data_IF_516754630009
#
_entry.id   IF_516754630009
#
_cell.length_a   1.000
_cell.length_b   1.000
_cell.length_c   1.000
_cell.angle_alpha   90.00
_cell.angle_beta   90.00
_cell.angle_gamma   90.00
#
_symmetry.space_group_name_H-M   'P 1'
#
loop_
_entity.id
_entity.type
_entity.pdbx_description
1 polymer ?
#
# COMPACT_ATOMS: atom_id res chain seq x y z
N UNK A 1 5.67 -26.97 29.11
CA UNK A 1 5.70 -27.04 27.97
C UNK A 1 5.61 -28.86 28.02
N UNK A 2 4.84 -29.14 27.52
CA UNK A 2 4.62 -30.23 26.91
C UNK A 2 3.79 -30.88 25.93
N UNK A 3 4.56 -30.97 24.34
CA UNK A 3 3.95 -31.27 23.46
C UNK A 3 4.33 -32.35 23.30
N UNK A 4 3.65 -33.27 22.86
CA UNK A 4 4.16 -34.95 22.10
C UNK A 4 4.82 -34.62 20.83
N UNK A 5 5.54 -35.52 20.75
CA UNK A 5 6.30 -35.39 19.43
C UNK A 5 5.47 -35.68 18.13
N UNK A 6 4.61 -35.21 17.56
CA UNK A 6 4.29 -35.04 16.18
C UNK A 6 4.75 -35.01 15.22
N UNK A 7 4.47 -36.57 13.91
CA UNK A 7 5.33 -37.14 13.25
C UNK A 7 5.33 -35.95 12.41
N UNK A 8 7.23 -35.90 11.61
CA UNK A 8 7.51 -34.76 10.62
C UNK A 8 6.54 -35.12 9.68
N UNK A 9 5.85 -35.82 9.15
CA UNK A 9 5.12 -36.05 7.31
C UNK A 9 3.83 -34.94 7.88
N UNK A 10 3.13 -35.14 9.08
CA UNK A 10 2.07 -34.31 9.75
C UNK A 10 2.09 -33.17 9.86
N UNK A 11 3.53 -32.61 10.66
CA UNK A 11 4.27 -31.60 10.87
C UNK A 11 4.64 -30.81 9.49
N UNK A 12 4.96 -31.34 9.01
CA UNK A 12 5.20 -30.43 7.61
C UNK A 12 3.71 -30.24 6.25
N UNK A 13 2.75 -30.93 6.44
CA UNK A 13 1.40 -31.15 5.74
C UNK A 13 0.96 -29.68 6.78
N UNK A 14 1.03 -29.86 8.33
CA UNK A 14 -0.07 -29.05 8.68
C UNK A 14 0.93 -27.57 8.58
N UNK A 15 1.98 -27.37 8.19
CA UNK A 15 3.06 -26.21 8.85
C UNK A 15 2.79 -25.87 6.62
N UNK A 16 2.34 -26.47 5.51
CA UNK A 16 2.02 -26.11 4.41
C UNK A 16 0.65 -25.74 4.73
N UNK A 17 -0.43 -25.85 5.24
CA UNK A 17 -1.43 -25.47 4.97
C UNK A 17 -1.53 -24.50 5.59
N UNK A 18 -1.29 -23.95 7.17
CA UNK A 18 -0.44 -22.78 8.09
C UNK A 18 0.22 -21.83 6.43
N UNK A 19 1.29 -21.98 6.34
CA UNK A 19 1.49 -21.14 5.02
C UNK A 19 0.89 -20.69 4.08
N UNK A 20 0.41 -21.60 3.86
CA UNK A 20 -0.69 -20.98 2.39
C UNK A 20 -1.71 -20.18 2.75
N UNK A 21 -2.38 -20.44 4.46
CA UNK A 21 -3.16 -19.31 4.77
C UNK A 21 -2.91 -18.07 4.88
N UNK A 22 -1.22 -18.45 5.63
CA UNK A 22 -0.60 -16.88 5.52
C UNK A 22 -0.09 -16.11 4.25
N UNK A 23 -0.06 -16.48 3.41
CA UNK A 23 0.35 -16.68 2.27
C UNK A 23 -0.86 -15.90 1.38
N UNK A 24 -2.00 -16.48 1.73
CA UNK A 24 -3.03 -15.93 1.25
C UNK A 24 -4.06 -15.01 1.94
N UNK A 25 -3.84 -14.49 3.23
CA UNK A 25 -4.14 -13.28 3.67
C UNK A 25 -3.32 -11.97 3.65
N UNK A 26 -2.12 -12.56 3.72
CA UNK A 26 -0.99 -11.46 3.51
C UNK A 26 -0.67 -10.81 1.66
N UNK A 27 -0.24 -11.84 1.05
CA UNK A 27 0.09 -11.47 -0.46
C UNK A 27 -1.19 -11.12 -1.12
N UNK A 28 -2.18 -12.07 -1.10
CA UNK A 28 -3.13 -11.98 -2.08
C UNK A 28 -4.37 -10.33 -1.43
N UNK A 29 -4.70 -10.72 -0.11
CA UNK A 29 -5.35 -9.35 0.11
C UNK A 29 -4.80 -8.26 0.70
N UNK A 30 -3.88 -8.07 1.33
CA UNK A 30 -3.31 -7.09 1.66
C UNK A 30 -2.31 -6.35 0.66
N UNK A 31 -1.66 -6.95 0.01
CA UNK A 31 -1.27 -6.79 -1.35
C UNK A 31 -1.69 -6.38 -2.60
N UNK A 32 -2.91 -7.01 -2.55
CA UNK A 32 -3.85 -6.01 -4.24
C UNK A 32 -3.98 -5.29 -3.19
N UNK A 33 -4.84 -4.97 -2.21
CA UNK A 33 -5.17 -3.44 -1.91
C UNK A 33 -4.06 -2.39 -1.32
N UNK A 34 -2.75 -2.40 -1.02
CA UNK A 34 -2.04 -1.91 -1.01
C UNK A 34 -1.74 -1.38 -3.16
N UNK A 35 -1.62 -1.78 -3.90
CA UNK A 35 -1.84 -2.10 -5.47
C UNK A 35 -2.68 -0.86 -5.64
N UNK A 36 -3.95 -1.35 -5.40
CA UNK A 36 -5.06 -0.42 -5.35
C UNK A 36 -5.12 0.54 -5.19
N UNK A 37 -4.66 0.72 -4.39
CA UNK A 37 -4.58 2.49 -3.24
C UNK A 37 -3.36 3.56 -4.23
N UNK A 38 -2.05 2.36 -4.15
CA UNK A 38 -1.08 3.00 -5.20
C UNK A 38 -2.03 3.77 -6.67
N UNK A 39 -2.49 2.72 -7.59
CA UNK A 39 -3.00 3.04 -8.70
C UNK A 39 -4.04 4.00 -8.48
N UNK A 40 -4.55 3.88 -7.63
CA UNK A 40 -6.06 5.23 -7.32
C UNK A 40 -5.10 6.20 -7.29
N UNK A 41 -3.97 6.68 -6.41
CA UNK A 41 -3.34 7.79 -5.68
C UNK A 41 -2.73 8.41 -7.60
N UNK A 42 -2.29 7.37 -8.30
CA UNK A 42 -1.52 7.88 -9.33
C UNK A 42 -2.80 8.32 -10.25
N UNK A 43 -4.24 7.42 -10.36
CA UNK A 43 -4.53 8.36 -11.06
C UNK A 43 -5.25 9.49 -10.63
N UNK A 44 -5.14 9.57 -9.79
CA UNK A 44 -5.56 11.28 -8.77
C UNK A 44 -4.62 12.37 -9.29
N UNK A 45 -3.57 12.06 -9.57
CA UNK A 45 -2.62 12.97 -9.55
C UNK A 45 -2.71 13.54 -11.38
N UNK A 46 -2.64 12.21 -12.00
CA UNK A 46 -2.87 12.21 -13.57
C UNK A 46 -3.95 13.04 -13.91
N UNK A 47 -5.48 13.03 -13.08
CA UNK A 47 -6.76 13.46 -13.56
C UNK A 47 -6.55 14.88 -13.01
N UNK A 48 -6.26 15.18 -11.75
CA UNK A 48 -6.07 16.74 -11.41
C UNK A 48 -5.23 17.73 -11.85
N UNK A 49 -4.32 16.60 -13.23
CA UNK A 49 -3.39 17.53 -14.26
C UNK A 49 -3.53 17.64 -15.57
N UNK A 50 -5.10 16.69 -15.95
CA UNK A 50 -5.56 16.89 -17.12
C UNK A 50 -6.04 15.69 -17.67
N UNK A 51 -4.95 14.80 -17.35
CA UNK A 51 -4.75 13.15 -17.82
C UNK A 51 -6.06 12.22 -17.19
N UNK A 52 -7.15 12.35 -17.87
CA UNK A 52 -8.40 11.32 -16.68
C UNK A 52 -7.77 9.97 -17.23
N UNK A 53 -8.38 8.88 -16.39
CA UNK A 53 -7.84 7.40 -16.52
C UNK A 53 -8.68 7.08 -17.73
N UNK A 54 -9.23 7.63 -18.61
CA UNK A 54 -9.80 6.90 -19.64
C UNK A 54 -8.81 7.21 -20.81
N UNK A 55 -8.35 8.40 -20.88
CA UNK A 55 -7.56 9.26 -21.73
C UNK A 55 -6.19 8.81 -21.78
N UNK A 56 -5.58 8.06 -20.45
CA UNK A 56 -4.53 7.25 -20.84
C UNK A 56 -4.19 6.08 -20.99
N UNK A 57 -5.02 5.79 -21.44
CA UNK A 57 -5.39 4.18 -22.61
C UNK A 57 -4.47 4.26 -24.08
N UNK A 58 -3.67 4.26 -23.67
CA UNK A 58 -2.68 3.92 -25.29
C UNK A 58 -2.04 4.97 -26.14
N UNK A 59 -1.89 6.06 -24.83
CA UNK A 59 -1.13 7.18 -25.12
C UNK A 59 0.09 7.39 -25.00
N UNK A 60 0.73 5.66 -24.59
CA UNK A 60 2.04 5.52 -24.27
C UNK A 60 3.28 5.71 -25.23
N UNK A 61 2.45 5.33 -26.74
CA UNK A 61 3.83 5.61 -27.66
C UNK A 61 3.78 7.44 -27.40
N UNK A 62 2.92 7.74 -27.59
CA UNK A 62 3.07 9.18 -27.86
C UNK A 62 3.56 10.50 -26.68
N UNK A 63 3.46 9.95 -25.23
CA UNK A 63 3.79 9.91 -23.94
C UNK A 63 5.22 10.09 -24.25
N UNK A 64 6.06 8.98 -24.19
CA UNK A 64 7.17 8.58 -24.26
C UNK A 64 8.30 9.29 -25.52
N UNK A 65 7.45 9.47 -26.71
CA UNK A 65 7.66 10.45 -27.83
C UNK A 65 8.08 11.66 -27.54
N UNK A 66 10.12 12.41 -27.41
CA UNK A 66 10.67 13.42 -27.57
C UNK A 66 9.89 14.36 -28.90
N UNK A 67 9.53 13.73 -29.84
CA UNK A 67 9.29 14.74 -31.04
C UNK A 67 8.01 15.48 -30.74
N UNK A 68 7.30 14.65 -30.25
CA UNK A 68 5.49 15.66 -29.88
C UNK A 68 5.83 16.66 -28.46
N UNK A 69 5.69 17.68 -28.58
CA UNK A 69 5.38 18.51 -27.46
C UNK A 69 4.23 19.79 -27.36
N UNK A 70 3.55 19.01 -28.14
CA UNK A 70 1.88 19.89 -28.22
C UNK A 70 0.83 18.36 -27.69
N UNK A 71 0.99 18.03 -27.10
CA UNK A 71 0.53 16.79 -26.52
C UNK A 71 -1.11 17.46 -26.08
N UNK A 72 -2.23 16.96 -26.11
CA UNK A 72 -3.63 17.94 -25.77
C UNK A 72 -3.85 17.54 -24.67
N UNK A 73 -4.46 17.90 -23.45
CA UNK A 73 -4.93 17.25 -22.24
C UNK A 73 -6.59 17.37 -22.21
N UNK A 74 -7.26 17.17 -21.50
CA UNK A 74 -8.19 17.17 -21.59
C UNK A 74 -9.35 19.00 -21.61
N UNK A 75 -8.19 19.85 -20.57
CA UNK A 75 -8.22 21.06 -20.47
C UNK A 75 -7.98 22.05 -21.94
N UNK A 76 -7.23 21.08 -23.68
CA UNK A 76 -6.68 21.83 -24.30
C UNK A 76 -5.27 22.37 -24.43
N UNK A 77 -4.54 22.58 -22.99
CA UNK A 77 -3.43 22.51 -22.52
C UNK A 77 -2.50 21.70 -23.28
N UNK A 78 -1.20 22.53 -23.90
CA UNK A 78 -0.22 21.74 -24.62
C UNK A 78 0.98 21.53 -23.42
N UNK A 79 1.28 20.13 -23.52
CA UNK A 79 1.79 19.46 -22.93
C UNK A 79 3.44 19.34 -23.26
N UNK A 80 4.47 19.91 -23.35
CA UNK A 80 6.51 19.85 -23.56
C UNK A 80 6.46 18.18 -22.93
N UNK A 81 7.46 17.75 -23.68
CA UNK A 81 7.97 16.14 -23.21
C UNK A 81 8.58 16.06 -21.95
N UNK A 82 9.41 17.38 -21.56
CA UNK A 82 9.76 17.64 -20.25
C UNK A 82 8.73 17.83 -19.25
N UNK A 83 7.62 18.86 -18.96
CA UNK A 83 6.61 18.42 -18.22
C UNK A 83 5.79 17.33 -17.93
N UNK A 84 6.22 16.26 -19.28
CA UNK A 84 5.17 15.23 -19.05
C UNK A 84 5.94 14.24 -18.28
N UNK A 85 7.17 14.21 -18.59
CA UNK A 85 8.04 13.62 -17.48
C UNK A 85 8.32 14.18 -16.13
N UNK A 86 7.80 15.09 -16.11
CA UNK A 86 8.32 16.17 -14.50
C UNK A 86 6.67 15.44 -14.19
N UNK A 87 5.64 15.47 -14.51
CA UNK A 87 4.58 14.73 -14.07
C UNK A 87 4.38 13.10 -13.93
N UNK A 88 5.00 12.48 -14.75
CA UNK A 88 5.19 11.05 -14.75
C UNK A 88 5.98 10.60 -13.33
N UNK A 89 7.29 11.46 -12.64
CA UNK A 89 7.87 11.57 -11.79
C UNK A 89 7.34 11.77 -10.58
N UNK A 90 6.55 12.98 -10.69
CA UNK A 90 5.50 13.22 -9.59
C UNK A 90 4.10 12.01 -9.27
N UNK A 91 3.58 11.63 -10.01
CA UNK A 91 3.11 9.99 -10.29
C UNK A 91 3.74 8.97 -9.23
N UNK A 92 4.42 8.59 -9.94
CA UNK A 92 5.55 7.35 -9.33
C UNK A 92 5.51 7.63 -7.80
N UNK A 93 6.57 9.17 -7.83
CA UNK A 93 6.73 9.25 -6.24
C UNK A 93 5.43 9.66 -5.62
N UNK A 94 4.09 9.57 -5.86
CA UNK A 94 2.98 9.66 -5.02
C UNK A 94 2.19 8.14 -5.04
N UNK A 95 2.62 6.82 -5.75
CA UNK A 95 2.66 6.00 -5.85
C UNK A 95 3.34 4.82 -4.80
N UNK A 96 4.90 5.59 -4.70
CA UNK A 96 5.72 5.27 -3.71
C UNK A 96 5.29 5.61 -2.36
N UNK A 97 5.04 6.92 -1.79
CA UNK A 97 4.50 7.50 -0.92
C UNK A 97 3.10 6.48 -0.71
N UNK A 98 2.51 6.10 -1.36
CA UNK A 98 0.84 5.68 -1.05
C UNK A 98 1.06 4.22 -0.47
N UNK A 99 2.23 3.86 -1.92
CA UNK A 99 2.98 2.01 -0.92
C UNK A 99 3.37 1.88 0.53
N UNK A 100 4.46 3.16 0.98
CA UNK A 100 5.03 3.06 2.28
C UNK A 100 4.01 3.34 3.51
N UNK A 101 2.96 4.37 3.34
CA UNK A 101 1.84 4.71 4.42
C UNK A 101 1.06 3.79 4.35
N UNK A 102 0.69 2.67 3.32
CA UNK A 102 -0.01 1.80 3.71
C UNK A 102 0.74 0.40 4.23
N UNK A 103 1.87 0.39 3.52
CA UNK A 103 2.73 -0.52 4.59
C UNK A 103 2.81 -0.24 6.19
N UNK A 104 3.02 1.10 6.30
CA UNK A 104 2.89 1.05 8.04
C UNK A 104 1.37 0.83 8.71
N UNK A 105 0.46 0.82 8.08
CA UNK A 105 -1.04 0.20 8.00
C UNK A 105 -1.12 -1.38 8.47
N UNK A 106 -0.45 -1.50 7.35
CA UNK A 106 -0.61 -3.32 7.85
C UNK A 106 0.47 -3.64 8.50
N UNK A 107 1.90 -2.99 8.72
CA UNK A 107 2.50 -3.30 9.93
C UNK A 107 1.53 -3.23 11.38
N UNK A 108 1.09 -2.24 11.85
CA UNK A 108 0.30 -2.08 12.46
C UNK A 108 -0.80 -3.25 12.62
N UNK A 109 -1.72 -3.17 11.60
CA UNK A 109 -2.76 -4.44 11.56
C UNK A 109 -2.29 -5.90 11.84
N UNK A 110 -0.52 -6.26 11.52
CA UNK A 110 -0.38 -7.66 11.17
C UNK A 110 0.32 -8.14 13.06
N UNK A 111 0.64 -7.17 13.62
CA UNK A 111 0.97 -7.23 15.20
C UNK A 111 -0.68 -7.63 16.12
N UNK A 112 -1.56 -7.35 15.68
CA UNK A 112 -2.47 -7.44 16.40
C UNK A 112 -3.63 -9.06 15.64
N UNK A 113 -3.46 -10.37 16.14
CA UNK A 113 -3.81 -11.21 15.72
C UNK A 113 -5.44 -11.83 16.25
N UNK A 114 -5.27 -11.84 17.63
CA UNK A 114 -6.85 -11.81 18.12
C UNK A 114 -7.29 -10.46 19.31
N UNK A 115 -5.90 -9.85 19.75
CA UNK A 115 -6.59 -8.85 20.59
C UNK A 115 -6.85 -7.73 19.32
N UNK A 116 -7.84 -6.66 20.14
CA UNK A 116 -8.02 -5.57 19.21
C UNK A 116 -6.85 -4.44 19.59
N UNK A 117 -6.31 -3.83 19.27
CA UNK A 117 -5.12 -2.71 19.22
C UNK A 117 -5.49 -2.05 20.05
N UNK A 118 -6.78 -1.38 20.67
CA UNK A 118 -6.85 -0.85 21.61
C UNK A 118 -7.34 -1.29 23.22
N UNK A 119 -6.93 -2.57 23.24
CA UNK A 119 -7.02 -3.53 24.36
C UNK A 119 -5.41 -4.01 24.51
N UNK A 120 -5.10 -4.06 23.68
CA UNK A 120 -3.21 -4.70 24.00
C UNK A 120 -2.83 -3.61 24.00
N UNK A 121 -2.38 -2.14 23.25
CA UNK A 121 -1.48 -0.90 23.16
C UNK A 121 -0.68 -1.19 22.43
N UNK A 122 0.32 -0.19 22.07
CA UNK A 122 1.52 -0.50 21.16
C UNK A 122 2.66 -0.60 22.36
N UNK A 123 3.03 -1.15 22.91
CA UNK A 123 4.34 -1.67 24.40
C UNK A 123 5.76 -1.97 23.58
N UNK A 124 5.64 -1.93 22.06
CA UNK A 124 6.74 -2.67 21.03
C UNK A 124 7.59 -1.49 20.60
N UNK A 125 8.86 -1.34 21.48
CA UNK A 125 9.62 0.26 21.01
C UNK A 125 10.51 -0.16 19.86
N UNK A 126 10.43 -1.62 19.43
CA UNK A 126 11.19 -2.00 17.92
C UNK A 126 10.70 -1.74 16.87
N UNK A 127 9.34 -1.83 17.25
CA UNK A 127 7.65 -1.98 16.02
C UNK A 127 7.67 -0.47 15.98
N UNK A 128 7.53 0.80 16.92
CA UNK A 128 7.24 1.78 16.88
C UNK A 128 8.48 2.54 16.35
N UNK A 129 9.90 2.17 16.35
CA UNK A 129 10.98 2.36 16.18
C UNK A 129 10.80 2.21 14.99
N UNK A 130 10.34 1.02 13.93
CA UNK A 130 10.19 1.06 12.53
C UNK A 130 8.86 1.99 12.05
N UNK A 131 8.41 2.02 12.65
CA UNK A 131 7.31 2.69 11.55
C UNK A 131 7.47 4.26 11.69
N UNK A 132 8.45 4.96 12.88
CA UNK A 132 8.96 5.90 12.73
C UNK A 132 10.15 6.38 11.93
N UNK A 133 10.98 5.08 11.54
CA UNK A 133 11.95 5.38 10.57
C UNK A 133 11.60 4.94 9.35
N UNK A 134 10.52 4.66 8.41
CA UNK A 134 9.83 4.06 7.27
C UNK A 134 9.27 5.85 7.27
N UNK A 135 8.81 6.33 8.38
CA UNK A 135 8.00 7.12 8.19
C UNK A 135 9.42 8.66 7.28
N UNK A 136 10.50 8.80 8.25
CA UNK A 136 11.54 9.38 8.33
C UNK A 136 11.81 9.33 6.75
N UNK A 137 12.37 8.29 6.03
CA UNK A 137 13.00 7.68 5.07
C UNK A 137 12.02 8.04 3.82
N UNK A 138 10.65 7.85 3.99
CA UNK A 138 9.61 8.49 3.24
C UNK A 138 9.71 9.92 2.92
N UNK A 139 9.72 10.87 4.00
CA UNK A 139 10.15 12.19 3.81
C UNK A 139 11.66 12.51 3.28
N UNK A 140 12.66 11.76 3.69
CA UNK A 140 13.76 12.41 3.09
C UNK A 140 13.81 11.58 1.43
N UNK A 141 13.06 11.18 1.26
CA UNK A 141 13.04 10.21 -0.33
C UNK A 141 12.47 11.15 -1.28
N UNK A 142 11.38 12.19 -1.06
CA UNK A 142 10.47 13.26 -1.17
C UNK A 142 11.38 14.25 -1.50
N UNK A 143 11.82 14.97 -0.48
CA UNK A 143 12.45 16.10 -0.12
C UNK A 143 13.96 16.37 -0.03
N UNK A 144 14.77 15.35 -0.32
CA UNK A 144 15.83 15.51 -0.62
C UNK A 144 16.75 15.56 -1.96
N UNK A 145 16.79 16.86 -2.58
CA UNK A 145 17.01 17.07 -4.25
C UNK A 145 17.91 16.11 -4.52
N UNK A 146 19.23 15.53 -3.66
CA UNK A 146 20.25 14.87 -4.22
C UNK A 146 19.47 13.68 -4.39
N UNK A 147 18.81 13.01 -3.61
CA UNK A 147 17.95 11.43 -4.04
C UNK A 147 16.99 11.97 -4.96
N UNK A 148 16.04 12.46 -5.58
CA UNK A 148 15.13 13.35 -6.15
C UNK A 148 16.16 13.29 -7.67
N UNK A 149 17.32 13.59 -7.85
CA UNK A 149 17.74 13.67 -9.31
C UNK A 149 18.24 12.00 -9.64
N UNK A 150 18.71 11.55 -8.40
CA UNK A 150 18.75 10.15 -8.73
C UNK A 150 17.25 9.12 -8.81
N UNK A 151 16.52 9.40 -8.17
CA UNK A 151 15.65 8.45 -8.22
C UNK A 151 14.36 8.84 -9.10
N UNK A 152 14.93 10.16 -9.69
CA UNK A 152 13.52 10.88 -9.96
C UNK A 152 12.45 10.81 -9.76
N UNK A 153 12.52 11.49 -8.55
CA UNK A 153 11.29 11.46 -7.08
C UNK A 153 10.92 13.48 -7.81
N UNK A 154 9.65 13.56 -7.65
CA UNK A 154 9.14 15.06 -7.94
C UNK A 154 8.37 15.83 -6.07
N UNK A 155 9.05 16.41 -5.32
CA UNK A 155 8.16 17.22 -4.13
C UNK A 155 6.97 16.88 -4.22
N UNK A 156 5.69 15.88 -3.54
CA UNK A 156 4.56 16.11 -3.22
C UNK A 156 3.98 16.55 -2.46
N UNK A 157 3.03 17.28 -3.07
CA UNK A 157 2.20 18.49 -2.15
C UNK A 157 1.26 17.23 -1.07
N UNK A 158 1.21 18.20 0.22
CA UNK A 158 0.69 16.93 1.35
C UNK A 158 -0.97 16.68 1.15
N UNK A 159 -1.22 17.25 0.11
CA UNK A 159 -3.08 16.68 -0.48
C UNK A 159 -3.17 15.57 -1.00
N UNK A 160 -1.42 15.19 -1.55
CA UNK A 160 -1.80 13.70 -2.19
C UNK A 160 -1.15 13.04 -0.78
N UNK A 161 -1.16 13.07 0.56
CA UNK A 161 -0.95 11.66 0.92
C UNK A 161 -1.69 11.36 2.03
N UNK A 162 -3.38 12.47 1.82
CA UNK A 162 -4.54 12.20 2.27
C UNK A 162 -4.96 11.07 1.71
N UNK A 163 -4.98 10.65 0.12
CA UNK A 163 -5.62 9.57 -0.11
C UNK A 163 -5.24 8.10 0.19
N UNK A 164 -4.08 8.14 0.62
CA UNK A 164 -3.26 7.09 1.23
C UNK A 164 -3.80 7.00 2.66
N UNK A 165 -4.03 7.94 3.64
CA UNK A 165 -4.29 7.85 4.85
C UNK A 165 -5.51 7.20 4.97
N UNK A 166 -7.00 7.86 4.15
CA UNK A 166 -8.07 6.90 4.10
C UNK A 166 -7.76 5.87 3.35
N UNK A 167 -7.43 5.45 2.82
CA UNK A 167 -7.46 3.96 2.58
C UNK A 167 -6.59 3.29 3.87
N UNK A 168 -5.45 4.09 4.22
CA UNK A 168 -5.24 3.17 5.60
C UNK A 168 -5.85 2.66 6.77
N UNK A 169 -7.08 3.97 7.06
CA UNK A 169 -8.09 4.06 8.00
C UNK A 169 -9.19 2.84 7.45
N UNK A 170 -9.61 2.66 6.27
CA UNK A 170 -10.30 1.97 5.73
C UNK A 170 -9.94 0.87 6.01
N UNK A 171 -8.66 0.11 5.76
CA UNK A 171 -8.47 -1.23 5.94
C UNK A 171 -8.02 -1.79 7.23
N UNK A 172 -7.77 -0.83 8.11
CA UNK A 172 -7.46 -0.58 9.44
C UNK A 172 -9.00 -1.20 10.28
N UNK A 173 -10.22 -0.01 9.73
CA UNK A 173 -11.28 -0.26 10.29
C UNK A 173 -12.15 -1.65 9.78
N UNK A 174 -11.80 -2.20 8.44
CA UNK A 174 -12.11 -3.38 8.06
C UNK A 174 -11.49 -4.39 8.60
N UNK A 175 -10.09 -4.99 9.22
CA UNK A 175 -9.28 -5.45 10.06
C UNK A 175 -10.19 -5.74 11.72
N UNK A 176 -9.87 -4.72 12.06
CA UNK A 176 -10.75 -4.72 13.98
C UNK A 176 -11.92 -5.03 13.43
N UNK A 177 -13.11 -5.17 12.33
CA UNK A 177 -14.22 -5.60 12.11
C UNK A 177 -14.17 -6.85 12.28
N UNK A 178 -13.24 -7.58 11.47
CA UNK A 178 -12.81 -8.99 11.17
C UNK A 178 -12.94 -9.38 12.47
N UNK A 179 -11.75 -8.69 13.19
CA UNK A 179 -11.41 -9.02 14.79
C UNK A 179 -12.81 -9.58 15.56
N UNK A 180 -13.07 -8.00 15.50
CA UNK A 180 -14.44 -8.39 15.98
C UNK A 180 -15.66 -9.61 16.21
N UNK A 181 -15.65 -9.95 14.51
CA UNK A 181 -16.71 -11.23 14.68
C UNK A 181 -16.02 -12.51 14.48
N UNK A 182 -14.40 -12.43 14.58
CA UNK A 182 -13.94 -13.86 15.47
C UNK A 182 -14.05 -14.17 16.69
N UNK A 183 -14.21 -12.81 17.79
CA UNK A 183 -14.48 -12.89 18.78
C UNK A 183 -15.87 -13.33 19.36
N UNK A 184 -16.66 -12.76 18.86
CA UNK A 184 -18.22 -12.97 19.04
C UNK A 184 -18.55 -14.42 18.25
N UNK A 185 -17.71 -14.73 17.27
CA UNK A 185 -18.29 -15.75 16.78
C UNK A 185 -18.04 -17.70 17.36
N UNK A 186 -18.70 -18.38 17.81
CA UNK A 186 -18.12 -19.52 18.32
C UNK A 186 -17.34 -20.23 17.76
N UNK A 187 -16.55 -21.35 18.62
CA UNK A 187 -15.07 -21.81 17.59
C UNK A 187 -15.40 -22.94 17.08
N UNK A 188 -16.53 -23.07 16.40
CA UNK A 188 -17.13 -24.16 15.21
C UNK A 188 -17.06 -23.13 13.64
N UNK A 189 -17.57 -21.90 13.85
CA UNK A 189 -17.70 -21.14 12.73
C UNK A 189 -16.86 -20.98 11.98
N UNK A 190 -17.02 -21.48 10.60
CA UNK A 190 -16.34 -21.33 9.40
C UNK A 190 -15.42 -20.53 9.10
N UNK A 191 -15.62 -18.96 9.70
CA UNK A 191 -14.78 -17.88 9.16
C UNK A 191 -13.61 -18.37 10.69
N UNK A 192 -13.82 -18.74 11.56
CA UNK A 192 -12.66 -19.02 12.89
C UNK A 192 -11.64 -20.09 12.18
N UNK A 193 -12.64 -20.72 11.36
CA UNK A 193 -11.35 -22.33 10.50
C UNK A 193 -10.98 -22.17 9.82
N UNK A 194 -11.20 -20.83 8.53
CA UNK A 194 -10.49 -20.69 7.35
C UNK A 194 -9.53 -19.24 7.87
N UNK A 195 -9.98 -18.35 8.90
CA UNK A 195 -9.21 -17.01 9.05
C UNK A 195 -7.59 -17.46 10.01
N UNK A 196 -7.91 -18.91 10.99
CA UNK A 196 -6.80 -19.15 12.00
C UNK A 196 -6.02 -20.63 11.26
#
# INVERSE_FOLDING_TARGET
>A
MHRTPQLLKEKNVVDLKFIHRLLHKSCCCLGVTISLAGVFTYFIIMAENGFMPQDLLGIRKVWYSPAVNDLKDRFNQEWTYSARKDLEYCSQTGFFITVVVMQLFTLVIQKTSRESLLQHGMRNYVLNFSLFCSLILAMICCYVPKLNSFLHTYPLKFIWWLPAILFGIFVFAYDETRIFIIRHSSADSWIATETY
#
